data_IF_322073600539
#
_entry.id   IF_322073600539
#
_cell.length_a   1.000
_cell.length_b   1.000
_cell.length_c   1.000
_cell.angle_alpha   90.00
_cell.angle_beta   90.00
_cell.angle_gamma   90.00
#
_symmetry.space_group_name_H-M   'P 1'
#
loop_
_entity.id
_entity.type
_entity.pdbx_description
1 polymer ?
#
# COMPACT_ATOMS: atom_id res chain seq x y z
N UNK A 1 -7.32 37.75 -51.73
CA UNK A 1 -7.18 36.50 -51.78
C UNK A 1 -6.43 36.91 -50.37
N UNK A 2 -7.54 36.60 -49.17
CA UNK A 2 -6.85 36.76 -48.16
C UNK A 2 -6.25 35.41 -47.17
N UNK A 3 -4.75 36.00 -47.17
CA UNK A 3 -3.98 34.85 -46.04
C UNK A 3 -4.79 34.68 -45.23
N UNK A 4 -5.05 33.52 -44.84
CA UNK A 4 -5.27 32.93 -43.28
C UNK A 4 -4.49 32.98 -42.70
N UNK A 5 -3.36 33.97 -41.31
CA UNK A 5 -2.44 33.47 -40.67
C UNK A 5 -3.14 32.77 -39.43
N UNK A 6 -3.38 31.62 -39.52
CA UNK A 6 -3.72 30.72 -38.90
C UNK A 6 -2.23 30.34 -37.77
N UNK A 7 -1.70 31.54 -37.05
CA UNK A 7 -0.72 30.53 -36.01
C UNK A 7 -1.61 29.81 -35.44
N UNK A 8 -1.59 28.87 -35.06
CA UNK A 8 -1.74 28.11 -34.14
C UNK A 8 -0.69 27.74 -32.99
N UNK A 9 -0.86 28.74 -32.16
CA UNK A 9 -0.51 28.70 -30.69
C UNK A 9 -0.63 27.15 -29.73
N UNK A 10 0.01 26.57 -30.68
CA UNK A 10 0.45 25.50 -30.00
C UNK A 10 1.26 25.36 -29.06
N UNK A 11 1.21 25.96 -27.64
CA UNK A 11 2.16 26.11 -26.71
C UNK A 11 3.34 24.65 -26.79
N UNK A 12 4.40 25.03 -27.49
CA UNK A 12 5.55 23.90 -27.40
C UNK A 12 6.46 23.77 -26.29
N UNK A 13 6.37 22.98 -25.79
CA UNK A 13 7.25 23.00 -24.24
C UNK A 13 8.89 23.15 -25.10
N UNK A 14 9.30 24.25 -24.16
CA UNK A 14 10.34 25.22 -24.82
C UNK A 14 11.41 24.03 -24.10
N UNK A 15 12.52 24.41 -24.87
CA UNK A 15 13.86 23.41 -24.64
C UNK A 15 14.13 23.56 -22.98
N UNK A 16 14.30 24.55 -21.96
CA UNK A 16 14.46 24.80 -20.87
C UNK A 16 13.66 24.08 -20.05
N UNK A 17 11.98 24.22 -20.07
CA UNK A 17 10.91 23.47 -20.06
C UNK A 17 11.18 22.43 -20.10
N UNK A 18 11.70 21.28 -21.29
CA UNK A 18 12.42 19.53 -21.40
C UNK A 18 12.91 19.15 -20.66
N UNK A 19 14.59 20.27 -20.76
CA UNK A 19 15.70 19.63 -19.93
C UNK A 19 15.07 19.60 -17.87
N UNK A 20 14.67 20.15 -17.36
CA UNK A 20 13.62 20.39 -16.18
C UNK A 20 12.85 19.59 -15.71
N UNK A 21 12.12 19.49 -16.62
CA UNK A 21 11.16 18.22 -16.72
C UNK A 21 11.63 16.98 -16.95
N UNK A 22 12.42 16.69 -17.52
CA UNK A 22 13.24 15.67 -18.08
C UNK A 22 14.26 15.13 -16.52
N UNK A 23 15.11 15.90 -15.98
CA UNK A 23 15.78 16.11 -14.72
C UNK A 23 14.59 15.59 -13.51
N UNK A 24 13.41 16.61 -13.54
CA UNK A 24 12.44 15.77 -12.52
C UNK A 24 11.40 14.77 -12.96
N UNK A 25 11.41 14.41 -13.85
CA UNK A 25 11.17 13.02 -14.24
C UNK A 25 12.16 11.87 -14.21
N UNK A 26 13.07 11.91 -14.30
CA UNK A 26 14.52 11.20 -13.56
C UNK A 26 14.50 11.07 -11.98
N UNK A 27 14.35 12.02 -11.22
CA UNK A 27 13.63 11.95 -10.17
C UNK A 27 12.79 11.23 -9.85
N UNK A 28 11.36 11.69 -10.01
CA UNK A 28 10.11 10.50 -10.14
C UNK A 28 10.87 9.30 -10.22
N UNK A 29 11.42 9.15 -11.40
CA UNK A 29 11.77 7.50 -11.31
C UNK A 29 12.69 6.77 -10.44
N UNK A 30 13.45 7.51 -9.84
CA UNK A 30 14.14 6.84 -8.50
C UNK A 30 13.29 6.74 -7.70
N UNK A 31 12.77 8.12 -7.19
CA UNK A 31 11.51 7.70 -6.33
C UNK A 31 10.42 6.12 -6.01
N UNK A 32 10.00 6.22 -7.56
CA UNK A 32 9.13 4.87 -8.04
C UNK A 32 10.06 3.41 -7.72
N UNK A 33 11.35 3.55 -7.79
CA UNK A 33 12.42 2.55 -7.61
C UNK A 33 12.50 2.36 -6.41
N UNK A 34 12.61 3.39 -5.65
CA UNK A 34 12.74 3.49 -3.79
C UNK A 34 11.06 2.97 -3.10
N UNK A 35 10.22 3.33 -3.73
CA UNK A 35 9.02 2.68 -3.51
C UNK A 35 8.72 1.61 -3.87
N UNK A 36 9.07 0.73 -4.65
CA UNK A 36 9.36 -0.94 -5.21
C UNK A 36 9.82 -1.59 -4.31
N UNK A 37 10.82 -1.06 -3.57
CA UNK A 37 12.19 -1.50 -2.94
C UNK A 37 11.23 -1.72 -1.42
N UNK A 38 10.98 -0.56 -1.31
CA UNK A 38 9.85 -0.21 0.23
C UNK A 38 8.87 -1.28 0.46
N UNK A 39 7.78 -1.05 -1.00
CA UNK A 39 7.14 -2.28 -0.66
C UNK A 39 7.22 -3.72 -0.59
N UNK A 40 8.17 -3.79 -2.21
CA UNK A 40 8.87 -5.64 -1.18
C UNK A 40 9.12 -5.94 0.09
N UNK A 41 9.90 -4.73 0.76
CA UNK A 41 10.22 -5.42 2.16
C UNK A 41 9.00 -5.41 2.71
N UNK A 42 8.45 -5.17 2.95
CA UNK A 42 6.62 -4.70 3.50
C UNK A 42 6.23 -6.42 3.04
N UNK A 43 6.08 -6.07 2.08
CA UNK A 43 5.36 -8.04 1.66
C UNK A 43 6.27 -8.90 1.95
N UNK A 44 7.63 -9.15 2.29
CA UNK A 44 8.27 -9.74 2.68
C UNK A 44 8.09 -10.16 4.29
N UNK A 45 7.99 -9.08 4.57
CA UNK A 45 7.51 -8.61 6.21
C UNK A 45 6.32 -9.78 6.48
N UNK A 46 5.80 -9.13 5.64
CA UNK A 46 3.73 -9.74 5.71
C UNK A 46 3.79 -11.31 5.75
N UNK A 47 4.93 -11.63 4.62
CA UNK A 47 4.93 -13.29 4.56
C UNK A 47 5.61 -14.07 5.90
N UNK A 48 6.12 -13.31 6.23
CA UNK A 48 7.23 -13.83 7.90
C UNK A 48 6.26 -14.22 8.83
N UNK A 49 5.15 -13.26 9.29
CA UNK A 49 3.61 -13.86 10.01
C UNK A 49 3.24 -14.94 9.62
N UNK A 50 3.20 -15.59 11.24
CA UNK A 50 2.83 -16.94 11.63
C UNK A 50 3.25 -18.17 10.92
N UNK A 51 4.49 -17.94 10.10
CA UNK A 51 5.67 -19.25 9.78
C UNK A 51 6.19 -19.89 10.84
N UNK A 52 6.87 -18.96 11.85
CA UNK A 52 7.43 -19.78 13.43
C UNK A 52 6.52 -19.18 14.31
N UNK A 53 7.07 -20.05 15.35
CA UNK A 53 6.42 -20.46 16.85
C UNK A 53 7.66 -18.88 17.36
N UNK A 54 6.99 -17.94 17.23
CA UNK A 54 7.69 -16.44 17.31
C UNK A 54 7.67 -16.07 19.16
N UNK A 55 8.70 -16.37 19.42
CA UNK A 55 8.92 -15.70 20.72
C UNK A 55 7.98 -13.97 20.65
N UNK A 56 7.31 -13.74 21.94
CA UNK A 56 6.68 -12.63 22.31
C UNK A 56 7.45 -11.29 21.89
N UNK A 57 8.68 -11.10 21.96
CA UNK A 57 9.76 -10.25 21.73
C UNK A 57 9.79 -10.11 20.24
N UNK A 58 10.49 -11.22 19.38
CA UNK A 58 10.36 -11.41 18.19
C UNK A 58 8.97 -10.83 17.25
N UNK A 59 7.75 -11.43 18.31
CA UNK A 59 6.57 -10.82 17.30
C UNK A 59 6.56 -9.11 17.38
N UNK A 60 6.72 -8.62 18.89
CA UNK A 60 6.61 -7.38 18.37
C UNK A 60 7.74 -6.53 18.21
N UNK A 61 9.21 -7.27 17.19
CA UNK A 61 9.63 -6.78 16.32
C UNK A 61 9.47 -6.59 15.43
N UNK A 62 8.84 -7.60 14.70
CA UNK A 62 8.44 -7.72 13.43
C UNK A 62 7.21 -6.81 13.16
N UNK A 63 6.34 -6.80 13.97
CA UNK A 63 5.12 -5.71 14.24
C UNK A 63 5.84 -3.82 13.96
N UNK A 64 6.99 -4.06 14.74
CA UNK A 64 7.31 -2.61 14.74
C UNK A 64 7.94 -2.22 13.34
N UNK A 65 8.63 -3.03 12.70
CA UNK A 65 9.02 -3.19 11.08
C UNK A 65 8.38 -2.97 10.31
N UNK A 66 6.88 -3.70 10.69
CA UNK A 66 6.12 -3.86 9.26
C UNK A 66 5.24 -2.37 9.38
N UNK A 67 4.96 -1.93 10.80
CA UNK A 67 4.69 -0.05 10.72
C UNK A 67 5.60 0.95 10.51
N UNK A 68 7.74 0.74 10.24
CA UNK A 68 7.98 1.52 9.73
C UNK A 68 8.05 1.50 8.49
N UNK A 69 8.09 0.09 8.29
CA UNK A 69 7.95 -0.09 6.55
C UNK A 69 6.47 0.43 5.75
N UNK A 70 5.59 0.72 6.63
CA UNK A 70 4.18 0.95 6.22
C UNK A 70 4.06 2.80 6.02
N UNK A 71 4.75 3.13 7.12
CA UNK A 71 5.09 4.66 7.00
C UNK A 71 5.79 5.20 6.19
N UNK A 72 7.62 4.63 6.07
CA UNK A 72 8.30 4.90 4.60
C UNK A 72 7.04 4.81 3.42
N UNK A 73 6.48 3.55 2.90
CA UNK A 73 5.51 3.60 1.83
C UNK A 73 4.82 4.69 1.78
N UNK A 74 4.27 5.49 3.03
CA UNK A 74 2.98 6.26 2.38
C UNK A 74 3.87 7.94 2.47
N UNK A 75 5.19 7.74 2.83
CA UNK A 75 6.10 8.81 2.76
C UNK A 75 6.17 8.69 1.55
N UNK A 76 6.78 7.87 0.50
CA UNK A 76 7.32 8.09 -0.79
C UNK A 76 6.07 7.83 -1.51
N UNK A 77 4.99 7.57 -1.28
CA UNK A 77 3.76 7.91 -1.95
C UNK A 77 3.41 9.35 -2.05
N UNK A 78 3.53 10.13 -1.07
CA UNK A 78 3.53 11.98 -0.55
C UNK A 78 4.30 12.22 -1.51
N UNK A 79 5.68 11.88 -1.52
CA UNK A 79 7.00 12.45 -2.23
C UNK A 79 6.71 12.44 -4.03
N UNK A 80 6.08 11.14 -4.16
CA UNK A 80 5.87 10.85 -5.59
C UNK A 80 4.51 11.62 -6.12
N UNK A 81 3.64 11.93 -5.12
CA UNK A 81 2.78 13.03 -5.68
C UNK A 81 3.27 14.61 -5.97
N UNK A 82 4.06 15.20 -4.91
CA UNK A 82 4.69 16.56 -4.82
C UNK A 82 5.29 16.28 -5.93
N UNK A 83 6.21 14.91 -6.54
CA UNK A 83 7.21 15.59 -7.76
C UNK A 83 6.38 15.35 -9.25
N UNK A 84 5.11 14.61 -9.01
CA UNK A 84 3.73 14.82 -10.38
C UNK A 84 3.92 16.43 -10.44
N UNK A 85 3.00 16.83 -8.98
CA UNK A 85 2.70 18.18 -9.23
C UNK A 85 3.40 18.93 -9.88
N UNK A 86 4.86 19.48 -9.28
CA UNK A 86 5.86 19.85 -9.69
C UNK A 86 6.23 19.79 -11.18
N UNK A 87 6.39 18.42 -11.53
CA UNK A 87 6.50 18.30 -12.95
C UNK A 87 5.24 18.84 -14.08
N UNK A 88 3.96 18.53 -13.62
CA UNK A 88 2.90 19.08 -13.86
C UNK A 88 2.62 20.70 -14.17
N UNK A 89 3.49 21.66 -13.16
CA UNK A 89 3.33 22.64 -13.18
C UNK A 89 4.37 23.05 -14.27
N UNK A 90 5.38 22.57 -14.63
CA UNK A 90 6.41 22.78 -15.69
C UNK A 90 6.04 22.50 -16.75
N UNK A 91 5.31 21.18 -17.00
CA UNK A 91 4.33 21.18 -18.18
C UNK A 91 3.23 21.74 -18.65
N UNK A 92 2.52 22.90 -17.47
CA UNK A 92 1.70 22.90 -17.90
C UNK A 92 0.27 22.62 -18.22
N UNK A 93 0.30 21.10 -17.09
CA UNK A 93 -1.11 20.24 -16.94
C UNK A 93 -1.87 21.10 -16.14
N UNK A 94 -3.24 21.02 -16.54
CA UNK A 94 -4.39 20.83 -15.70
C UNK A 94 -4.63 20.22 -14.23
N UNK A 95 -4.81 21.37 -13.47
CA UNK A 95 -4.57 19.98 -12.02
C UNK A 95 -5.79 19.19 -11.55
N UNK A 96 -6.94 19.22 -12.46
CA UNK A 96 -7.90 18.38 -12.63
C UNK A 96 -7.19 17.14 -13.72
N UNK A 97 -6.40 17.17 -14.18
CA UNK A 97 -5.53 16.25 -14.98
C UNK A 97 -4.59 15.63 -14.65
N UNK A 98 -4.30 15.99 -13.81
CA UNK A 98 -2.51 15.49 -12.73
C UNK A 98 -2.40 14.32 -12.66
N UNK A 99 -2.50 13.52 -13.44
CA UNK A 99 -2.16 11.61 -13.27
C UNK A 99 -0.61 11.54 -14.29
N UNK A 100 0.33 10.83 -12.98
CA UNK A 100 1.25 9.97 -13.77
C UNK A 100 1.33 9.74 -14.90
N UNK A 101 0.18 8.87 -15.61
CA UNK A 101 0.15 8.74 -17.04
C UNK A 101 -0.12 9.74 -18.12
N UNK A 102 -0.63 11.05 -17.44
CA UNK A 102 -0.75 12.51 -18.15
C UNK A 102 1.04 12.87 -18.12
N UNK A 103 1.45 13.02 -17.32
CA UNK A 103 3.10 13.24 -17.68
C UNK A 103 4.10 12.32 -18.39
N UNK A 104 3.48 11.01 -17.86
CA UNK A 104 4.34 10.40 -18.71
C UNK A 104 4.15 10.14 -20.51
N UNK A 105 2.90 10.65 -20.67
CA UNK A 105 2.26 11.03 -22.10
C UNK A 105 2.65 12.17 -23.02
N UNK A 106 2.87 13.47 -21.95
CA UNK A 106 3.79 14.77 -22.12
C UNK A 106 4.98 14.71 -22.36
N UNK A 107 5.48 13.84 -21.47
CA UNK A 107 7.37 13.40 -21.45
C UNK A 107 7.51 12.26 -23.05
N UNK A 108 6.57 11.61 -23.48
CA UNK A 108 6.86 11.10 -24.59
C UNK A 108 7.30 11.47 -26.08
N UNK A 109 6.86 12.66 -26.20
CA UNK A 109 6.88 13.28 -27.27
C UNK A 109 8.31 14.12 -27.60
N UNK A 110 9.27 13.58 -26.43
CA UNK A 110 10.45 14.44 -26.11
C UNK A 110 11.69 13.73 -25.74
N UNK A 111 11.28 12.46 -24.57
CA UNK A 111 11.88 11.62 -24.06
C UNK A 111 10.95 10.13 -24.52
N UNK A 112 11.11 9.39 -25.05
CA UNK A 112 10.16 8.18 -25.61
C UNK A 112 10.92 7.32 -24.48
N UNK A 113 12.09 6.65 -23.83
CA UNK A 113 12.36 5.80 -23.09
C UNK A 113 11.97 6.11 -21.33
N UNK A 114 12.34 7.61 -20.80
CA UNK A 114 12.04 7.79 -19.96
C UNK A 114 10.33 7.62 -19.68
N UNK A 115 9.71 7.82 -20.66
CA UNK A 115 8.12 7.62 -20.84
C UNK A 115 7.74 6.30 -20.29
N UNK A 116 8.37 5.21 -20.76
CA UNK A 116 8.33 4.14 -21.11
C UNK A 116 9.04 3.55 -19.73
N UNK A 117 10.14 3.84 -19.36
CA UNK A 117 10.12 3.89 -17.74
C UNK A 117 9.49 4.23 -16.49
N UNK A 118 9.02 4.93 -16.91
CA UNK A 118 7.77 5.69 -15.89
C UNK A 118 6.94 4.85 -16.22
N UNK A 119 6.51 4.53 -16.82
CA UNK A 119 4.80 3.73 -17.17
C UNK A 119 5.18 2.26 -16.91
N UNK A 120 6.20 1.52 -17.00
CA UNK A 120 6.95 0.35 -16.11
C UNK A 120 6.57 0.26 -14.78
N UNK A 121 7.89 1.20 -14.54
CA UNK A 121 7.76 1.19 -12.79
C UNK A 121 6.04 1.93 -12.02
N UNK A 122 5.45 2.68 -12.55
CA UNK A 122 3.91 2.24 -12.88
C UNK A 122 2.82 1.23 -12.70
N UNK A 123 3.15 0.12 -13.70
CA UNK A 123 2.57 -0.96 -13.55
C UNK A 123 3.41 -2.09 -12.73
N UNK A 124 4.62 -2.29 -11.96
CA UNK A 124 5.41 -2.97 -11.06
C UNK A 124 5.18 -2.06 -10.04
N UNK A 125 4.25 -1.11 -9.34
CA UNK A 125 3.80 -0.65 -8.38
C UNK A 125 2.32 -1.09 -8.30
N UNK A 126 1.90 -1.15 -8.81
CA UNK A 126 -0.09 -1.31 -9.03
C UNK A 126 0.22 -2.62 -9.05
N UNK A 127 1.04 -3.97 -9.12
CA UNK A 127 1.31 -4.89 -9.15
C UNK A 127 1.64 -5.64 -7.90
N UNK A 128 2.87 -4.77 -7.17
CA UNK A 128 3.21 -4.91 -5.95
C UNK A 128 1.86 -4.68 -4.84
N UNK A 129 0.92 -3.43 -5.19
CA UNK A 129 0.49 -3.29 -4.13
C UNK A 129 -1.23 -3.93 -4.21
N UNK A 130 -1.13 -5.07 -5.53
CA UNK A 130 -1.95 -5.84 -5.81
C UNK A 130 -1.79 -6.82 -4.58
N UNK A 131 -0.59 -7.78 -5.05
CA UNK A 131 0.20 -8.56 -3.91
C UNK A 131 0.24 -8.71 -2.40
N UNK A 132 0.20 -7.20 -2.36
CA UNK A 132 0.71 -6.64 -0.22
C UNK A 132 -0.64 -6.64 -0.27
N UNK A 133 -1.91 -6.38 -0.76
CA UNK A 133 -3.25 -6.46 -0.67
C UNK A 133 -3.59 -7.70 -0.10
N UNK A 134 -3.35 -8.35 -1.22
CA UNK A 134 -3.56 -10.11 -0.80
C UNK A 134 -2.95 -11.14 -0.38
N UNK A 135 -1.69 -10.56 0.30
CA UNK A 135 -0.89 -11.27 0.96
C UNK A 135 -1.29 -10.69 2.66
N UNK A 136 -2.03 -9.53 2.49
CA UNK A 136 -2.49 -9.14 3.87
C UNK A 136 -3.56 -9.63 3.78
N UNK A 137 -4.70 -9.72 3.26
CA UNK A 137 -5.76 -10.32 3.23
C UNK A 137 -5.60 -11.97 3.84
N UNK A 138 -4.48 -12.65 3.22
CA UNK A 138 -4.29 -14.05 3.43
C UNK A 138 -4.08 -14.06 4.83
N UNK A 139 -2.79 -13.22 5.26
CA UNK A 139 -2.34 -13.20 6.71
C UNK A 139 -2.95 -12.67 7.77
N UNK A 140 -4.33 -12.05 7.61
CA UNK A 140 -5.51 -11.30 8.18
C UNK A 140 -6.17 -12.86 8.57
N UNK A 141 -6.76 -13.41 7.13
CA UNK A 141 -7.34 -14.93 7.85
C UNK A 141 -6.59 -15.77 8.54
N UNK A 142 -5.34 -15.89 8.41
CA UNK A 142 -4.66 -16.78 8.88
C UNK A 142 -4.52 -16.58 10.61
N UNK A 143 -4.16 -15.07 11.15
CA UNK A 143 -3.80 -15.03 12.25
C UNK A 143 -5.63 -14.97 13.08
N UNK A 144 -6.57 -14.77 12.30
CA UNK A 144 -8.01 -14.81 13.24
C UNK A 144 -8.20 -16.69 12.98
N UNK A 145 -7.86 -17.26 12.49
CA UNK A 145 -7.88 -18.67 12.56
C UNK A 145 -7.21 -19.36 13.72
N UNK A 146 -6.20 -18.91 14.14
CA UNK A 146 -5.26 -19.37 15.22
C UNK A 146 -5.71 -18.77 16.06
N UNK A 147 -6.16 -17.67 16.35
CA UNK A 147 -7.22 -16.94 17.87
C UNK A 147 -8.37 -17.97 17.95
N UNK A 148 -9.04 -18.30 16.93
CA UNK A 148 -10.02 -19.10 16.87
C UNK A 148 -10.04 -20.52 17.56
N UNK A 149 -8.70 -21.45 17.21
CA UNK A 149 -8.23 -22.21 17.54
C UNK A 149 -8.04 -21.76 18.96
N UNK A 150 -7.16 -20.86 19.88
CA UNK A 150 -6.52 -20.91 20.66
C UNK A 150 -8.06 -20.57 21.55
N UNK A 151 -8.72 -20.32 21.14
CA UNK A 151 -9.76 -19.73 22.01
C UNK A 151 -10.79 -21.24 22.28
N UNK A 152 -10.70 -22.38 21.55
CA UNK A 152 -11.75 -23.52 20.85
C UNK A 152 -10.76 -24.22 22.49
N UNK A 153 -9.47 -24.38 22.03
CA UNK A 153 -8.71 -25.25 22.42
C UNK A 153 -8.41 -24.67 23.88
N UNK A 154 -8.77 -22.88 24.45
CA UNK A 154 -8.94 -22.49 25.85
C UNK A 154 -10.40 -22.94 26.62
N UNK A 155 -11.25 -22.88 25.31
CA UNK A 155 -12.73 -23.54 25.98
C UNK A 155 -12.60 -25.14 26.22
N UNK A 156 -11.88 -26.09 25.80
CA UNK A 156 -11.47 -27.59 26.32
C UNK A 156 -10.67 -27.27 27.24
N UNK A 157 -9.55 -26.89 27.28
CA UNK A 157 -8.35 -26.80 28.61
C UNK A 157 -9.37 -26.25 29.63
N UNK A 158 -10.32 -25.32 29.89
CA UNK A 158 -11.27 -24.94 30.88
C UNK A 158 -12.31 -25.98 31.24
N UNK A 159 -12.42 -26.49 30.42
CA UNK A 159 -13.28 -27.43 30.75
C UNK A 159 -14.91 -27.36 30.57
N UNK A 160 -14.61 -25.88 30.00
CA UNK A 160 -16.03 -25.15 29.50
C UNK A 160 -16.68 -25.92 27.67
N UNK A 161 -16.83 -27.02 27.76
CA UNK A 161 -17.47 -27.50 27.30
C UNK A 161 -18.70 -26.80 26.95
N UNK A 162 -19.28 -26.24 26.00
CA UNK A 162 -20.20 -25.49 25.83
C UNK A 162 -21.22 -26.12 26.62
N UNK A 163 -21.89 -25.07 27.91
CA UNK A 163 -23.26 -25.67 28.76
C UNK A 163 -24.15 -25.27 27.96
N UNK A 164 -24.87 -26.51 27.44
CA UNK A 164 -26.47 -25.97 26.21
C UNK A 164 -27.39 -25.38 27.04
N UNK A 165 -26.64 -24.07 27.93
CA UNK A 165 -27.75 -23.09 28.45
C UNK A 165 -28.01 -22.77 27.38
N UNK A 166 -29.51 -22.86 26.76
CA UNK A 166 -29.89 -21.95 25.50
C UNK A 166 -30.62 -20.96 26.66
N UNK A 167 -30.23 -19.08 26.10
CA UNK A 167 -30.87 -18.11 26.88
C UNK A 167 -32.58 -18.68 26.86
N UNK A 168 -33.56 -17.88 27.97
CA UNK A 168 -34.88 -18.37 27.53
C UNK A 168 -35.43 -17.84 26.24
N UNK A 169 -34.71 -17.66 25.25
CA UNK A 169 -35.38 -16.99 23.78
C UNK A 169 -34.51 -18.56 22.79
N UNK A 170 -33.92 -19.37 23.29
CA UNK A 170 -33.76 -20.90 22.02
C UNK A 170 -32.46 -20.19 21.57
N UNK A 171 -31.76 -19.44 21.93
CA UNK A 171 -30.44 -18.82 21.41
C UNK A 171 -29.28 -19.32 22.14
N UNK A 172 -28.50 -19.84 21.66
CA UNK A 172 -26.99 -19.74 21.88
C UNK A 172 -26.34 -18.62 22.75
N UNK A 173 -26.27 -18.70 23.78
CA UNK A 173 -25.83 -17.56 24.18
C UNK A 173 -24.68 -17.56 24.84
N UNK A 174 -23.29 -16.91 24.13
CA UNK A 174 -21.90 -16.66 23.83
C UNK A 174 -21.92 -15.66 24.63
N UNK A 175 -22.04 -15.51 26.22
CA UNK A 175 -22.12 -14.55 27.08
C UNK A 175 -20.45 -14.84 28.03
N UNK A 176 -19.17 -14.24 27.11
CA UNK A 176 -18.00 -14.37 27.74
C UNK A 176 -17.79 -13.97 28.98
N UNK A 177 -18.14 -14.98 30.41
CA UNK A 177 -18.05 -14.81 31.60
C UNK A 177 -17.17 -15.04 31.58
N UNK A 178 -16.24 -13.62 32.59
CA UNK A 178 -15.29 -12.67 33.07
C UNK A 178 -14.54 -14.39 33.85
N UNK A 179 -13.58 -15.15 34.02
CA UNK A 179 -12.96 -15.88 34.76
C UNK A 179 -13.21 -15.24 36.24
N UNK A 180 -14.34 -15.08 36.90
CA UNK A 180 -13.81 -15.12 38.42
C UNK A 180 -13.09 -16.17 39.01
N UNK A 181 -12.03 -16.24 39.15
CA UNK A 181 -11.42 -17.16 40.38
C UNK A 181 -11.63 -16.91 41.49
N UNK A 182 -12.57 -17.87 41.66
CA UNK A 182 -13.51 -18.68 43.29
C UNK A 182 -12.00 -18.64 43.91
N UNK A 183 -11.72 -17.92 44.64
CA UNK A 183 -10.25 -18.74 45.34
C UNK A 183 -11.80 -19.55 47.19
N UNK A 184 -11.22 -20.64 46.93
CA UNK A 184 -11.40 -21.79 47.99
C UNK A 184 -11.21 -21.21 49.52
N UNK A 185 -12.09 -20.93 50.31
CA UNK A 185 -11.80 -21.20 51.61
C UNK A 185 -12.39 -22.53 52.31
#
# INVERSE_FOLDING_TARGET
MNQFDDHSDRGTVTEPMRKLSTQDAQQLLSHLDAQEAAMLALKNLLRDIGREAVEPQADRRLRQRMQAAADLCGKLDADCRLLVERIGTVLKIPSDQLLLRRVAAVIRSYDPELSRSLSDARRRLLQLAQQIHQTFLTTGWLLQNQHQRYQVLLEIATGHTASDRYDATGRKSVVPNTIRYGTRS
#
